data_IF_027784661642
#
_entry.id   IF_027784661642
#
_cell.length_a   1.000
_cell.length_b   1.000
_cell.length_c   1.000
_cell.angle_alpha   90.00
_cell.angle_beta   90.00
_cell.angle_gamma   90.00
#
_symmetry.space_group_name_H-M   'P 1'
#
loop_
_entity.id
_entity.type
_entity.pdbx_description
1 polymer ?
#
# COMPACT_ATOMS: atom_id res chain seq x y z
N UNK A 1 3.16 -19.45 9.17
CA UNK A 1 3.86 -18.48 8.34
C UNK A 1 2.58 -18.37 7.38
N UNK A 2 2.06 -19.58 6.96
CA UNK A 2 0.90 -19.58 6.11
C UNK A 2 0.05 -18.58 6.86
N UNK A 3 -0.58 -18.56 8.01
CA UNK A 3 -1.56 -17.60 8.77
C UNK A 3 -1.19 -16.33 8.56
N UNK A 4 -0.01 -15.59 8.47
CA UNK A 4 0.74 -14.72 8.54
C UNK A 4 0.12 -14.13 6.85
N UNK A 5 0.50 -14.71 5.41
CA UNK A 5 0.58 -14.48 4.33
C UNK A 5 -1.30 -14.54 3.74
N UNK A 6 -2.03 -15.63 4.48
CA UNK A 6 -3.70 -15.44 4.54
C UNK A 6 -3.55 -14.22 5.36
N UNK A 7 -3.09 -13.86 6.30
CA UNK A 7 -3.89 -11.99 6.85
C UNK A 7 -3.43 -10.96 5.92
N UNK A 8 -2.34 -11.00 5.50
CA UNK A 8 -1.85 -10.15 4.16
C UNK A 8 -2.40 -10.39 3.12
N UNK A 9 -2.68 -11.37 2.95
CA UNK A 9 -3.80 -11.84 1.58
C UNK A 9 -5.05 -11.22 1.78
N UNK A 10 -5.57 -11.10 2.70
CA UNK A 10 -7.23 -10.33 3.26
C UNK A 10 -6.81 -9.01 3.71
N UNK A 11 -6.01 -8.43 4.31
CA UNK A 11 -6.07 -7.28 4.67
C UNK A 11 -5.41 -6.46 3.65
N UNK A 12 -4.53 -6.43 2.27
CA UNK A 12 -4.54 -5.62 1.53
C UNK A 12 -5.85 -5.71 0.64
N UNK A 13 -6.57 -6.25 0.16
CA UNK A 13 -7.75 -5.33 -0.75
C UNK A 13 -8.52 -4.78 0.42
N UNK A 14 -8.64 -5.04 1.75
CA UNK A 14 -9.90 -4.26 2.99
C UNK A 14 -9.09 -2.98 2.94
N UNK A 15 -7.72 -3.01 3.09
CA UNK A 15 -6.83 -1.44 2.71
C UNK A 15 -7.11 -0.91 1.87
N UNK A 16 -7.06 -1.53 0.77
CA UNK A 16 -7.34 -0.70 -0.85
C UNK A 16 -8.79 -0.25 -0.75
N UNK A 17 -9.92 -0.96 -0.68
CA UNK A 17 -11.71 -0.19 -0.87
C UNK A 17 -11.83 -0.20 0.15
N UNK A 18 -11.90 -0.70 1.24
CA UNK A 18 -13.00 -0.54 2.11
C UNK A 18 -12.44 0.63 3.20
N UNK A 19 -10.97 0.59 3.61
CA UNK A 19 -10.67 1.41 4.09
C UNK A 19 -10.70 2.90 4.22
N UNK A 20 -11.47 3.01 3.64
CA UNK A 20 -11.08 4.69 3.40
C UNK A 20 -12.44 5.16 3.18
N UNK A 21 -14.10 4.43 2.80
CA UNK A 21 -15.30 4.41 3.22
C UNK A 21 -16.04 3.92 2.01
N UNK A 22 -15.33 3.08 0.90
CA UNK A 22 -15.36 3.14 -1.14
C UNK A 22 -16.85 2.13 -0.76
N UNK A 23 -16.98 1.65 0.17
CA UNK A 23 -18.05 0.60 0.38
C UNK A 23 -18.71 0.44 1.50
N UNK A 24 -19.56 0.15 1.85
CA UNK A 24 -20.49 -0.67 2.75
C UNK A 24 -20.25 -1.48 4.09
N UNK A 25 -20.23 -1.65 5.22
CA UNK A 25 -19.64 -2.95 6.12
C UNK A 25 -20.61 -4.06 5.26
N UNK A 26 -21.60 -4.20 4.57
CA UNK A 26 -22.52 -5.49 4.51
C UNK A 26 -21.35 -6.33 3.18
N UNK A 27 -20.91 -4.95 1.95
CA UNK A 27 -19.92 -5.48 1.03
C UNK A 27 -18.63 -5.59 1.14
N UNK A 28 -18.14 -5.39 2.67
CA UNK A 28 -16.29 -5.96 2.90
C UNK A 28 -15.76 -7.10 2.79
N UNK A 29 -16.99 -8.05 2.80
CA UNK A 29 -16.23 -9.27 2.55
C UNK A 29 -16.41 -9.92 1.09
N UNK A 30 -17.51 -9.61 0.19
CA UNK A 30 -17.51 -9.63 -1.21
C UNK A 30 -16.04 -9.02 -1.64
N UNK A 31 -16.28 -7.84 -1.39
CA UNK A 31 -15.00 -7.24 -2.07
C UNK A 31 -13.32 -8.07 -1.30
N UNK A 32 -13.31 -8.38 -0.57
CA UNK A 32 -11.94 -8.99 0.27
C UNK A 32 -12.05 -9.91 -0.70
N UNK A 33 -12.90 -10.99 -0.41
CA UNK A 33 -12.87 -11.88 -1.56
C UNK A 33 -12.39 -12.40 -2.99
N UNK A 34 -13.37 -11.17 -3.46
CA UNK A 34 -13.58 -10.74 -5.15
C UNK A 34 -12.24 -10.33 -5.48
N UNK A 35 -11.55 -9.20 -4.71
CA UNK A 35 -10.24 -8.62 -5.00
C UNK A 35 -9.06 -9.02 -4.12
N UNK A 36 -9.05 -9.92 -3.00
CA UNK A 36 -8.04 -10.96 -2.95
C UNK A 36 -7.25 -11.48 -3.66
N UNK A 37 -7.29 -12.40 -4.30
CA UNK A 37 -6.56 -12.46 -5.82
C UNK A 37 -5.66 -11.50 -6.20
N UNK A 38 -6.40 -10.39 -6.58
CA UNK A 38 -5.50 -9.24 -6.46
C UNK A 38 -4.62 -8.73 -6.28
N UNK A 39 -4.98 -8.04 -5.33
CA UNK A 39 -4.54 -7.48 -4.17
C UNK A 39 -3.63 -7.91 -3.27
N UNK A 40 -4.44 -8.84 -2.44
CA UNK A 40 -3.78 -10.05 -1.58
C UNK A 40 -2.54 -10.81 -2.90
N UNK A 41 -2.73 -11.12 -3.89
CA UNK A 41 -1.74 -11.60 -4.17
C UNK A 41 -0.74 -10.90 -4.78
N UNK A 42 -0.80 -9.81 -4.90
CA UNK A 42 0.21 -8.36 -5.10
C UNK A 42 1.29 -8.45 -3.66
N UNK A 43 -0.07 -8.16 -2.89
CA UNK A 43 0.70 -7.62 -1.28
C UNK A 43 1.77 -9.16 -1.29
N UNK A 44 1.57 -10.35 -0.91
CA UNK A 44 2.10 -10.80 -0.62
C UNK A 44 3.20 -11.36 -1.34
N UNK A 45 2.83 -11.54 -3.15
CA UNK A 45 4.38 -11.96 -3.70
C UNK A 45 5.44 -10.56 -3.72
N UNK A 46 4.95 -9.53 -3.38
CA UNK A 46 5.67 -8.41 -3.17
C UNK A 46 6.95 -8.66 -2.16
N UNK A 47 6.00 -8.93 -1.07
CA UNK A 47 6.54 -9.49 0.29
C UNK A 47 7.27 -10.49 0.31
N UNK A 48 7.21 -11.57 -0.62
CA UNK A 48 7.69 -12.48 -0.31
C UNK A 48 8.97 -12.32 -1.77
N UNK A 49 9.28 -11.71 -2.40
CA UNK A 49 10.02 -11.45 -3.21
C UNK A 49 11.03 -10.56 -2.76
N UNK A 50 10.51 -9.64 -1.82
CA UNK A 50 11.84 -8.71 -0.96
C UNK A 50 12.28 -9.93 -0.03
N UNK A 51 11.77 -10.80 0.64
CA UNK A 51 12.47 -11.35 2.01
C UNK A 51 13.31 -12.48 0.92
N UNK A 52 12.84 -13.07 0.06
CA UNK A 52 13.63 -14.36 -0.80
C UNK A 52 15.00 -13.58 -1.03
N UNK A 53 14.97 -12.48 -1.70
CA UNK A 53 16.11 -11.71 -2.22
C UNK A 53 16.85 -10.68 -2.07
N UNK A 54 17.08 -11.42 -0.23
CA UNK A 54 17.52 -10.69 0.63
C UNK A 54 17.00 -9.18 0.67
N UNK A 55 16.32 -8.37 -0.02
CA UNK A 55 15.41 -6.73 -0.34
C UNK A 55 15.28 -6.39 1.11
N UNK A 56 14.77 -4.95 1.35
CA UNK A 56 14.17 -4.43 2.49
C UNK A 56 13.37 -3.52 2.16
N UNK A 57 12.72 -2.62 3.00
CA UNK A 57 11.48 -1.58 2.19
C UNK A 57 11.82 -0.91 1.02
N UNK A 58 13.04 -0.57 0.60
CA UNK A 58 13.24 0.06 -0.81
C UNK A 58 13.41 -1.11 -2.04
N UNK A 59 13.08 -1.52 -1.98
CA UNK A 59 12.22 -3.10 -2.80
C UNK A 59 11.25 -3.25 -2.45
N UNK A 60 10.39 -3.15 -1.60
CA UNK A 60 9.06 -3.08 -1.12
C UNK A 60 8.35 -2.09 -1.81
N UNK A 61 9.02 -1.20 -1.51
CA UNK A 61 8.20 0.20 -2.29
C UNK A 61 8.45 0.40 -3.47
N UNK A 62 9.01 0.20 -4.30
CA UNK A 62 9.30 0.30 -5.60
C UNK A 62 8.64 -1.04 -6.25
N UNK A 63 8.40 -2.35 -5.93
CA UNK A 63 7.66 -2.93 -6.45
C UNK A 63 6.09 -2.66 -6.13
N UNK A 64 5.76 -2.32 -5.15
CA UNK A 64 4.72 -2.06 -4.55
C UNK A 64 4.06 -0.14 -5.72
N UNK A 65 4.95 0.33 -6.52
CA UNK A 65 5.24 1.43 -7.42
C UNK A 65 4.68 1.03 -9.04
N UNK A 66 5.46 -0.28 -8.64
CA UNK A 66 5.12 -1.10 -9.59
C UNK A 66 3.93 -1.82 -10.42
N UNK A 67 3.61 -2.11 -8.72
CA UNK A 67 2.00 -2.59 -8.78
C UNK A 67 1.45 -1.69 -8.68
N UNK A 68 1.24 -0.53 -8.38
CA UNK A 68 0.06 0.63 -8.33
C UNK A 68 -0.24 1.05 -9.92
N UNK A 69 1.52 1.14 -10.54
CA UNK A 69 1.44 1.50 -12.11
C UNK A 69 0.61 0.69 -13.08
N UNK A 70 1.19 -0.86 -12.74
CA UNK A 70 0.28 -1.69 -13.27
C UNK A 70 -1.14 -1.59 -13.35
N UNK A 71 -1.42 -1.75 -11.85
CA UNK A 71 -3.17 -1.74 -11.52
C UNK A 71 -4.03 -0.61 -12.07
N UNK A 72 -3.53 0.27 -11.95
CA UNK A 72 -4.32 1.85 -12.49
C UNK A 72 -4.19 1.96 -13.78
N UNK A 73 -3.49 1.51 -14.78
CA UNK A 73 -3.14 1.45 -16.17
C UNK A 73 -3.87 0.10 -16.97
N UNK A 74 -3.06 -0.92 -16.25
CA UNK A 74 -3.18 -1.90 -17.26
C UNK A 74 -4.88 -3.06 -17.19
N UNK A 75 -4.98 -3.09 -15.41
CA UNK A 75 -5.59 -4.21 -14.56
C UNK A 75 -7.17 -3.37 -14.56
N UNK A 76 -7.16 -1.95 -14.40
CA UNK A 76 -8.76 -1.81 -14.27
C UNK A 76 -8.36 -0.39 -14.94
N UNK A 77 -7.47 -0.18 -15.77
CA UNK A 77 -7.73 1.08 -16.84
C UNK A 77 -8.33 2.55 -16.47
N UNK A 78 -7.63 2.62 -14.96
CA UNK A 78 -8.66 3.77 -14.34
C UNK A 78 -7.83 4.88 -14.82
N UNK A 79 -6.99 4.86 -15.01
CA UNK A 79 -5.68 6.01 -15.27
C UNK A 79 -6.24 6.69 -16.28
N UNK A 80 -6.25 5.66 -17.42
CA UNK A 80 -6.37 5.94 -19.01
C UNK A 80 -8.04 6.47 -19.53
N UNK A 81 -8.65 5.70 -18.56
CA UNK A 81 -9.76 5.74 -18.90
C UNK A 81 -10.76 6.87 -18.07
N UNK A 82 -11.19 8.25 -18.58
CA UNK A 82 -11.72 9.24 -18.12
C UNK A 82 -12.95 9.04 -17.28
N UNK A 83 -13.96 8.14 -18.05
CA UNK A 83 -15.35 7.88 -17.23
C UNK A 83 -15.03 6.50 -16.28
N UNK A 84 -14.03 6.57 -15.87
CA UNK A 84 -13.89 5.32 -15.03
C UNK A 84 -14.94 5.07 -13.87
N UNK A 85 -15.28 6.70 -13.13
CA UNK A 85 -15.95 6.72 -12.35
C UNK A 85 -17.09 7.58 -12.36
N UNK A 86 -17.78 7.33 -13.66
CA UNK A 86 -18.71 7.96 -14.12
C UNK A 86 -20.18 7.95 -13.25
N UNK A 87 -20.45 6.02 -13.00
CA UNK A 87 -21.19 5.56 -12.65
C UNK A 87 -21.16 5.55 -11.06
N UNK A 88 -20.62 6.07 -10.42
CA UNK A 88 -20.07 5.58 -9.16
C UNK A 88 -20.47 7.26 -8.86
N UNK A 89 -20.43 7.58 -7.00
CA UNK A 89 -20.78 8.76 -6.72
C UNK A 89 -19.50 9.92 -6.77
N UNK A 90 -18.35 9.32 -7.00
CA UNK A 90 -17.18 10.04 -7.32
C UNK A 90 -16.99 10.64 -9.07
N UNK A 91 -18.41 10.81 -9.58
CA UNK A 91 -18.68 11.03 -11.07
C UNK A 91 -17.75 12.63 -11.25
N UNK A 92 -18.14 13.32 -10.38
CA UNK A 92 -17.25 14.92 -10.91
C UNK A 92 -15.74 14.78 -10.60
N UNK A 93 -15.02 13.98 -9.85
CA UNK A 93 -13.51 13.58 -10.03
C UNK A 93 -12.94 13.56 -11.68
N UNK A 94 -14.15 13.06 -12.54
CA UNK A 94 -13.56 12.92 -13.78
C UNK A 94 -13.34 14.53 -14.87
N UNK A 95 -13.99 15.51 -13.69
CA UNK A 95 -13.95 16.70 -14.19
C UNK A 95 -12.41 17.38 -13.85
N UNK A 96 -12.08 16.63 -12.61
CA UNK A 96 -10.80 17.39 -12.03
C UNK A 96 -9.77 16.49 -12.78
N UNK A 97 -9.56 15.36 -13.30
CA UNK A 97 -8.76 14.93 -13.68
C UNK A 97 -8.15 15.36 -14.82
N UNK A 98 -8.87 16.61 -15.82
CA UNK A 98 -8.67 17.00 -16.87
C UNK A 98 -7.66 18.42 -16.53
N UNK A 99 -7.65 18.82 -15.47
CA UNK A 99 -6.94 20.24 -15.15
C UNK A 99 -5.20 19.68 -15.25
N UNK A 100 -4.78 18.49 -14.89
CA UNK A 100 -3.42 18.25 -15.25
C UNK A 100 -3.44 17.10 -15.82
N UNK A 101 -4.50 17.13 -17.65
CA UNK A 101 -3.67 16.05 -18.63
C UNK A 101 -2.78 16.53 -19.24
N UNK A 102 -2.14 15.17 -19.41
CA UNK A 102 -0.79 15.08 -20.28
C UNK A 102 -1.50 14.51 -21.63
N UNK A 103 -1.22 15.12 -22.69
CA UNK A 103 -1.41 15.28 -23.87
C UNK A 103 -0.41 14.11 -24.76
N UNK A 104 -1.37 13.24 -25.14
CA UNK A 104 -0.42 12.33 -26.31
C UNK A 104 -0.10 10.75 -25.26
N UNK A 105 -0.61 10.65 -24.39
CA UNK A 105 -0.98 9.45 -23.36
C UNK A 105 -1.92 9.47 -22.93
N UNK A 106 -3.30 10.67 -22.57
CA UNK A 106 -3.91 10.86 -22.54
C UNK A 106 -4.61 10.04 -20.98
N UNK A 107 -3.61 10.89 -20.06
CA UNK A 107 -4.16 10.88 -18.77
C UNK A 107 -4.13 12.04 -18.10
N UNK A 108 -4.44 12.43 -16.43
CA UNK A 108 -4.28 12.89 -14.97
C UNK A 108 -3.28 12.75 -14.43
N UNK A 109 -1.97 14.06 -14.57
CA UNK A 109 -0.94 13.64 -13.88
C UNK A 109 -1.23 13.45 -12.42
N UNK A 110 -2.32 14.10 -11.87
CA UNK A 110 -2.51 14.29 -10.67
C UNK A 110 -3.10 12.59 -9.99
N UNK A 111 -4.25 12.25 -10.93
CA UNK A 111 -4.60 10.68 -10.57
C UNK A 111 -3.46 9.99 -10.50
N UNK A 112 -2.59 9.72 -11.58
CA UNK A 112 -1.26 9.04 -11.51
C UNK A 112 -0.92 9.13 -10.00
N UNK A 113 -0.44 10.29 -9.68
CA UNK A 113 0.21 10.62 -8.73
C UNK A 113 -0.65 9.69 -7.27
N UNK A 114 -2.24 10.22 -7.33
CA UNK A 114 -2.97 9.88 -6.31
C UNK A 114 -3.22 8.43 -6.10
N UNK A 115 -3.53 7.53 -7.24
CA UNK A 115 -3.55 6.50 -7.25
C UNK A 115 -2.47 5.56 -7.06
N UNK A 116 -1.55 5.50 -7.73
CA UNK A 116 0.04 4.92 -7.43
C UNK A 116 0.27 5.43 -6.25
N UNK A 117 0.37 6.69 -5.23
CA UNK A 117 0.66 6.64 -3.67
C UNK A 117 -0.20 5.78 -3.38
N UNK A 118 -1.30 6.12 -3.36
CA UNK A 118 -2.76 4.81 -2.61
C UNK A 118 -2.08 4.07 -2.80
N UNK A 119 -2.11 3.13 -3.65
CA UNK A 119 -1.42 1.65 -3.89
C UNK A 119 -0.04 1.60 -2.92
N UNK A 120 0.39 2.15 -3.66
CA UNK A 120 2.40 2.26 -2.75
C UNK A 120 1.85 2.10 -0.99
N UNK A 121 1.40 2.92 -0.13
CA UNK A 121 1.23 3.37 0.87
C UNK A 121 0.22 2.44 1.83
N UNK A 122 -0.93 2.68 1.21
CA UNK A 122 -2.03 2.14 1.51
C UNK A 122 -2.55 0.53 1.07
N UNK A 123 -2.81 0.07 -0.06
CA UNK A 123 -2.57 -1.17 -0.33
C UNK A 123 -1.47 -2.28 -0.11
N UNK A 124 -0.45 -2.07 -0.22
CA UNK A 124 0.64 -2.74 -0.20
C UNK A 124 1.78 -2.14 1.49
N UNK A 125 2.37 -0.78 1.45
CA UNK A 125 3.17 -0.58 2.64
C UNK A 125 2.68 -1.05 3.73
N UNK A 126 1.38 -0.46 4.01
CA UNK A 126 0.68 -0.76 5.61
C UNK A 126 0.39 -2.40 5.70
N UNK A 127 -0.05 -3.08 5.58
CA UNK A 127 -0.71 -4.46 5.39
C UNK A 127 0.69 -5.42 5.40
N UNK A 128 1.44 -4.52 4.87
CA UNK A 128 2.87 -5.49 5.19
C UNK A 128 3.52 -5.21 6.63
N UNK A 129 3.48 -3.95 6.59
CA UNK A 129 4.26 -3.41 7.97
C UNK A 129 3.27 -3.92 9.12
N UNK A 130 1.87 -4.03 9.28
CA UNK A 130 1.02 -3.98 10.38
C UNK A 130 1.14 -5.60 10.70
N UNK A 131 1.13 -6.43 9.58
CA UNK A 131 1.30 -8.31 9.73
C UNK A 131 2.45 -8.42 10.58
N UNK A 132 3.62 -7.86 9.60
CA UNK A 132 5.17 -7.94 9.86
C UNK A 132 5.17 -8.04 11.74
N UNK A 133 4.27 -6.79 12.02
CA UNK A 133 4.45 -6.27 13.39
C UNK A 133 3.63 -7.56 14.32
N UNK A 134 2.54 -8.33 13.81
CA UNK A 134 2.46 -9.96 14.20
C UNK A 134 3.23 -10.91 14.68
N UNK A 135 4.35 -10.88 13.94
CA UNK A 135 5.22 -11.85 13.57
C UNK A 135 6.12 -11.68 14.21
N UNK A 136 6.90 -12.88 14.57
CA UNK A 136 8.34 -12.99 15.33
C UNK A 136 9.53 -11.99 14.45
N UNK A 137 10.60 -11.25 15.49
CA UNK A 137 11.83 -10.87 14.50
C UNK A 137 12.23 -11.57 14.09
N UNK A 138 12.80 -12.90 13.93
CA UNK A 138 12.98 -14.13 13.41
C UNK A 138 12.87 -14.26 11.96
N UNK A 139 11.70 -14.30 12.36
CA UNK A 139 10.63 -15.09 11.41
C UNK A 139 10.17 -14.06 10.31
N UNK A 140 9.61 -12.76 10.64
CA UNK A 140 9.02 -11.92 9.81
C UNK A 140 10.21 -11.33 8.55
N UNK A 141 11.42 -11.85 8.62
CA UNK A 141 12.32 -11.25 7.93
C UNK A 141 12.72 -12.14 6.63
N UNK A 142 11.86 -13.54 6.91
CA UNK A 142 11.68 -14.91 6.20
C UNK A 142 11.27 -14.90 5.49
N UNK A 143 11.08 -15.63 4.02
CA UNK A 143 10.05 -16.30 3.36
C UNK A 143 9.06 -16.97 4.19
N UNK A 144 7.69 -16.57 4.07
CA UNK A 144 6.69 -17.44 4.63
C UNK A 144 6.19 -18.49 4.28
N UNK A 145 6.19 -18.36 2.70
CA UNK A 145 5.64 -19.36 1.83
C UNK A 145 7.10 -20.46 1.30
N UNK A 146 6.36 -21.53 1.01
CA UNK A 146 7.19 -22.47 0.15
C UNK A 146 6.67 -22.34 -1.35
N UNK A 147 7.73 -22.50 -2.12
CA UNK A 147 7.28 -22.79 -3.50
C UNK A 147 5.79 -23.11 -4.07
N UNK A 148 5.26 -24.16 -3.46
CA UNK A 148 3.96 -24.58 -3.99
C UNK A 148 2.92 -23.31 -3.55
N UNK A 149 2.88 -22.86 -2.57
CA UNK A 149 2.48 -21.70 -1.87
C UNK A 149 2.83 -20.34 -3.10
N UNK A 150 3.93 -19.64 -3.02
CA UNK A 150 4.06 -18.70 -4.35
C UNK A 150 3.42 -19.24 -5.81
N UNK A 151 3.46 -20.37 -6.04
CA UNK A 151 2.64 -20.77 -7.33
C UNK A 151 1.01 -20.70 -7.35
N UNK A 152 0.32 -21.21 -5.95
CA UNK A 152 -0.42 -20.40 -5.80
C UNK A 152 -1.16 -19.41 -5.46
N UNK A 153 -0.37 -18.18 -4.92
CA UNK A 153 -0.57 -16.91 -4.95
C UNK A 153 -0.38 -16.17 -6.32
N UNK A 154 0.60 -16.62 -6.91
CA UNK A 154 0.71 -16.29 -8.48
C UNK A 154 -0.14 -16.47 -9.77
N UNK A 155 -0.67 -17.59 -9.28
CA UNK A 155 -2.09 -18.16 -10.52
C UNK A 155 -3.35 -17.21 -9.76
N UNK A 156 -3.49 -17.24 -8.48
CA UNK A 156 -4.70 -15.89 -7.95
C UNK A 156 -4.46 -14.88 -8.58
N UNK A 157 -2.76 -13.97 -8.21
CA UNK A 157 -3.05 -12.82 -8.55
C UNK A 157 -3.28 -12.66 -10.36
N UNK A 158 -2.63 -13.72 -10.65
CA UNK A 158 -3.10 -13.48 -12.18
C UNK A 158 -4.74 -13.49 -12.89
N UNK A 159 -4.92 -14.51 -12.27
CA UNK A 159 -6.56 -14.61 -12.15
C UNK A 159 -7.54 -13.69 -11.89
N UNK A 160 -7.06 -13.22 -10.68
CA UNK A 160 -7.74 -11.66 -10.26
C UNK A 160 -7.56 -10.57 -10.76
N UNK A 161 -6.49 -10.22 -11.43
CA UNK A 161 -5.36 -9.21 -12.57
C UNK A 161 -6.53 -9.61 -13.79
N UNK A 162 -6.68 -10.75 -13.98
CA UNK A 162 -7.64 -11.08 -15.43
C UNK A 162 -9.12 -10.62 -15.43
N UNK A 163 -9.88 -11.43 -13.85
CA UNK A 163 -10.99 -10.92 -13.80
C UNK A 163 -11.02 -9.24 -14.19
N UNK A 164 -10.29 -8.45 -13.39
CA UNK A 164 -11.02 -6.92 -12.77
C UNK A 164 -10.48 -6.49 -14.53
N UNK A 165 -9.71 -7.00 -15.29
CA UNK A 165 -9.12 -6.76 -17.03
C UNK A 165 -10.37 -6.72 -17.44
N UNK A 166 -11.28 -8.30 -17.56
CA UNK A 166 -11.97 -8.04 -18.30
C UNK A 166 -13.28 -7.43 -17.94
N UNK A 167 -13.68 -7.15 -16.66
CA UNK A 167 -14.54 -6.94 -16.66
C UNK A 167 -14.55 -4.74 -16.70
N UNK A 168 -13.47 -4.63 -16.52
CA UNK A 168 -13.14 -2.99 -16.59
C UNK A 168 -12.53 -2.08 -18.24
N UNK A 169 -12.93 -3.40 -18.98
CA UNK A 169 -12.58 -3.65 -20.86
C UNK A 169 -13.66 -3.35 -21.70
N UNK A 170 -14.89 -3.22 -21.17
CA UNK A 170 -16.13 -3.38 -21.33
C UNK A 170 -16.24 -1.96 -21.76
N UNK A 171 -16.15 -1.49 -23.05
CA UNK A 171 -16.30 0.28 -23.97
C UNK A 171 -14.93 1.06 -23.44
N UNK A 172 -13.64 0.32 -22.94
CA UNK A 172 -12.93 1.13 -23.07
C UNK A 172 -11.65 0.22 -23.03
N UNK A 173 -10.42 0.37 -23.79
CA UNK A 173 -9.69 -0.59 -23.77
C UNK A 173 -7.72 0.72 -24.10
N UNK A 174 -7.35 0.96 -22.93
CA UNK A 174 -5.82 1.44 -23.37
C UNK A 174 -5.63 1.26 -24.72
N UNK A 175 -4.82 2.40 -25.54
CA UNK A 175 -4.21 1.99 -26.71
C UNK A 175 -3.14 0.98 -26.58
N UNK A 176 -2.46 0.71 -27.55
CA UNK A 176 -0.93 0.25 -27.78
C UNK A 176 -0.06 0.95 -26.94
N UNK A 177 0.00 1.94 -27.70
CA UNK A 177 1.39 3.23 -26.78
C UNK A 177 1.15 3.46 -25.37
N UNK A 178 -0.08 3.35 -25.05
CA UNK A 178 -0.36 3.67 -23.13
C UNK A 178 0.54 2.24 -22.73
N UNK A 179 -0.17 1.13 -23.32
CA UNK A 179 0.52 -0.07 -22.97
C UNK A 179 2.05 -0.50 -22.70
N UNK A 180 2.29 -0.16 -23.96
CA UNK A 180 3.92 -0.08 -24.48
C UNK A 180 4.56 0.38 -22.95
N UNK A 181 3.79 1.77 -22.55
CA UNK A 181 4.87 2.88 -22.25
C UNK A 181 4.55 2.17 -20.37
N UNK A 182 3.81 1.98 -20.40
CA UNK A 182 2.91 1.36 -19.05
C UNK A 182 4.26 0.25 -18.84
N UNK A 183 4.21 -1.13 -19.68
CA UNK A 183 5.37 -2.26 -19.65
C UNK A 183 6.11 -1.70 -19.49
N UNK A 184 7.34 -0.48 -20.15
CA UNK A 184 8.10 -0.43 -20.01
C UNK A 184 8.96 0.68 -18.72
N UNK A 185 7.75 1.14 -18.30
CA UNK A 185 7.59 1.82 -16.90
C UNK A 185 7.72 0.95 -15.59
N UNK A 186 6.65 -0.24 -15.60
CA UNK A 186 6.62 -0.97 -14.80
C UNK A 186 8.21 -1.79 -14.74
N UNK A 187 8.51 -2.65 -16.07
CA UNK A 187 10.05 -3.39 -16.37
C UNK A 187 10.92 -2.51 -15.57
N UNK A 188 10.86 -1.11 -16.07
CA UNK A 188 12.22 -0.38 -15.29
C UNK A 188 12.13 -0.14 -13.61
N UNK A 189 10.68 0.04 -12.98
CA UNK A 189 10.60 0.28 -11.97
C UNK A 189 11.21 -1.45 -11.08
N UNK A 190 10.48 -2.82 -11.90
CA UNK A 190 10.91 -3.72 -11.47
C UNK A 190 12.57 -4.22 -11.28
N UNK A 191 13.60 -3.99 -12.52
CA UNK A 191 14.95 -4.10 -12.65
C UNK A 191 15.22 -3.06 -11.65
N UNK A 192 14.98 -2.02 -11.60
CA UNK A 192 15.18 -0.94 -10.14
C UNK A 192 15.36 -1.65 -8.85
N UNK A 193 14.15 -2.61 -8.66
CA UNK A 193 13.85 -3.04 -7.39
C UNK A 193 15.00 -4.31 -6.96
N UNK A 194 15.49 -4.80 -8.29
CA UNK A 194 16.34 -5.65 -8.50
C UNK A 194 17.67 -5.27 -8.41
N UNK A 195 18.12 -4.03 -8.61
CA UNK A 195 19.33 -3.95 -8.23
C UNK A 195 19.90 -3.70 -7.30
N UNK A 196 20.93 -4.28 -6.45
CA UNK A 196 21.01 -4.44 -4.97
C UNK A 196 21.56 -2.75 -4.86
N UNK A 197 20.55 -1.82 -3.67
CA UNK A 197 21.32 -1.00 -3.33
C UNK A 197 22.48 -1.24 -2.74
N UNK A 198 23.52 -0.18 -3.00
CA UNK A 198 25.09 -0.72 -3.15
C UNK A 198 24.57 0.20 -1.74
N UNK A 199 25.27 -0.83 -0.72
CA UNK A 199 25.86 -0.39 0.73
C UNK A 199 26.69 1.12 0.53
N UNK A 200 26.33 2.11 0.85
CA UNK A 200 27.37 3.55 0.42
C UNK A 200 27.07 4.18 1.38
N UNK A 201 28.07 3.56 2.08
CA UNK A 201 28.92 4.36 3.16
C UNK A 201 28.49 4.35 4.70
N UNK A 202 29.48 4.85 5.44
CA UNK A 202 29.10 4.69 7.15
C UNK A 202 27.50 5.03 7.39
N UNK A 203 27.11 4.49 8.60
CA UNK A 203 25.77 4.73 8.79
C UNK A 203 25.73 6.47 9.53
N UNK A 204 25.04 7.47 9.15
CA UNK A 204 24.83 8.70 9.26
C UNK A 204 24.55 8.51 10.81
N UNK A 205 25.61 9.90 11.22
CA UNK A 205 25.40 9.76 13.18
C UNK A 205 24.44 10.37 13.68
N UNK A 206 24.22 9.63 14.86
CA UNK A 206 22.89 10.32 15.74
C UNK A 206 22.07 9.16 15.47
N UNK A 207 20.89 8.95 16.72
CA UNK A 207 19.65 8.00 16.62
C UNK A 207 19.16 8.57 16.08
N UNK A 208 17.77 7.86 15.45
CA UNK A 208 16.75 7.81 14.96
C UNK A 208 15.50 8.49 15.71
N UNK A 209 15.16 9.28 15.16
CA UNK A 209 13.92 10.38 15.36
C UNK A 209 12.63 9.21 15.98
N UNK A 210 12.04 9.38 17.47
CA UNK A 210 11.17 9.22 17.85
C UNK A 210 9.91 8.46 16.73
N UNK A 211 9.35 7.70 16.55
CA UNK A 211 8.14 7.07 15.83
C UNK A 211 7.15 8.22 15.37
N UNK A 212 6.81 9.36 16.31
CA UNK A 212 5.91 10.10 16.65
C UNK A 212 6.39 10.76 15.23
N UNK A 213 7.35 11.20 15.26
CA UNK A 213 8.19 12.34 14.40
C UNK A 213 7.88 11.74 12.72
N UNK A 214 8.04 10.95 12.72
CA UNK A 214 8.14 9.57 11.49
C UNK A 214 5.97 9.82 11.32
N UNK A 215 4.78 9.74 12.12
CA UNK A 215 3.84 9.64 11.86
C UNK A 215 3.61 11.43 11.44
N UNK A 216 4.15 12.76 12.39
CA UNK A 216 4.00 14.14 11.87
C UNK A 216 3.99 14.13 10.74
N UNK A 217 5.70 13.27 9.96
CA UNK A 217 6.16 13.40 8.60
C UNK A 217 5.26 13.15 7.69
N UNK A 218 4.55 11.28 8.08
CA UNK A 218 3.37 10.98 7.03
C UNK A 218 2.59 11.96 6.67
N UNK A 219 1.88 12.21 8.02
CA UNK A 219 0.88 13.22 7.85
C UNK A 219 0.61 14.81 7.32
N UNK A 220 2.03 14.96 7.42
CA UNK A 220 2.44 16.41 6.67
C UNK A 220 2.55 15.96 5.11
N UNK A 221 3.18 14.50 4.73
CA UNK A 221 3.27 14.86 3.33
C UNK A 221 1.69 14.20 2.84
N UNK A 222 0.66 13.57 3.05
CA UNK A 222 -0.57 13.23 3.04
C UNK A 222 -1.42 14.18 3.17
N UNK A 223 -1.37 15.05 3.59
CA UNK A 223 -2.33 16.44 3.54
C UNK A 223 -2.00 17.41 2.08
N UNK A 224 -0.67 16.63 1.57
CA UNK A 224 -0.58 17.33 0.32
C UNK A 224 -1.54 16.76 -0.39
N UNK A 225 -2.19 15.27 -0.75
CA UNK A 225 -3.16 14.74 -1.49
C UNK A 225 -4.43 15.32 -0.98
N UNK A 226 -4.85 15.74 -1.67
CA UNK A 226 -6.39 16.80 -2.04
C UNK A 226 -6.19 18.25 -2.04
N UNK A 227 -5.01 18.74 -2.26
CA UNK A 227 -4.53 20.18 -2.76
C UNK A 227 -5.59 19.94 -4.18
N UNK A 228 -5.58 21.62 -4.35
CA UNK A 228 -6.52 21.67 -5.88
C UNK A 228 -6.18 21.24 -6.62
N UNK A 229 -6.61 19.78 -7.73
CA UNK A 229 -6.04 19.24 -8.88
C UNK A 229 -5.54 20.04 -9.96
N UNK A 230 -4.09 20.53 -9.62
CA UNK A 230 -3.74 21.90 -10.57
C UNK A 230 -2.21 21.14 -10.22
N UNK A 231 -1.54 21.74 -11.60
CA UNK A 231 0.06 21.31 -11.73
C UNK A 231 0.56 21.47 -10.48
N UNK A 232 0.66 22.50 -9.73
CA UNK A 232 1.03 22.57 -8.84
C UNK A 232 0.85 21.83 -7.49
N UNK A 233 -0.48 21.32 -7.19
CA UNK A 233 -0.77 20.20 -6.58
C UNK A 233 0.28 19.06 -6.66
N UNK A 234 0.13 18.47 -8.03
CA UNK A 234 0.77 17.35 -8.96
C UNK A 234 2.39 17.75 -8.15
N UNK A 235 3.18 18.99 -8.44
CA UNK A 235 4.86 19.11 -7.85
C UNK A 235 4.41 18.71 -6.49
N UNK A 236 3.97 19.72 -5.47
CA UNK A 236 3.92 19.31 -3.99
C UNK A 236 3.63 17.74 -3.50
N UNK A 237 2.76 17.18 -4.05
CA UNK A 237 2.52 15.77 -3.77
C UNK A 237 3.71 14.63 -4.32
N UNK A 238 4.14 15.20 -5.27
CA UNK A 238 5.49 15.03 -6.07
C UNK A 238 6.73 15.15 -4.71
N UNK A 239 6.83 16.43 -4.80
CA UNK A 239 7.77 17.08 -3.02
C UNK A 239 7.92 16.70 -1.86
N UNK A 240 6.72 16.52 -1.50
CA UNK A 240 5.99 15.74 -0.05
C UNK A 240 6.37 14.21 0.23
N UNK A 241 5.96 13.46 -1.23
CA UNK A 241 6.46 11.92 -0.87
C UNK A 241 8.05 11.72 -0.97
N UNK A 242 9.01 12.34 -2.15
CA UNK A 242 10.18 12.31 -2.35
C UNK A 242 10.76 12.88 -0.86
N UNK A 243 11.10 13.63 -0.17
CA UNK A 243 11.19 14.67 1.23
C UNK A 243 10.26 13.58 2.07
N UNK A 244 9.82 12.70 2.23
CA UNK A 244 8.92 12.13 3.10
C UNK A 244 9.82 10.70 3.18
N UNK A 245 9.79 10.09 1.89
CA UNK A 245 10.41 9.06 1.41
C UNK A 245 12.30 8.74 1.82
N UNK A 246 12.62 10.01 1.46
CA UNK A 246 14.31 10.52 1.36
C UNK A 246 14.93 10.68 3.12
N UNK A 247 13.73 11.61 3.90
CA UNK A 247 14.25 11.76 5.21
C UNK A 247 14.22 9.86 5.85
N UNK A 248 12.70 9.44 5.89
CA UNK A 248 12.69 8.05 6.09
C UNK A 248 13.99 6.71 5.91
N UNK A 249 13.88 7.06 3.99
CA UNK A 249 15.22 6.17 3.85
C UNK A 249 16.63 6.73 4.75
N UNK A 250 17.12 8.40 4.80
CA UNK A 250 18.37 8.38 5.86
C UNK A 250 17.76 8.06 7.18
N UNK A 251 16.83 8.30 8.10
CA UNK A 251 16.59 7.74 9.51
C UNK A 251 16.29 6.35 9.84
N UNK A 252 16.23 5.69 8.13
CA UNK A 252 16.16 3.97 8.20
C UNK A 252 17.61 3.18 8.60
N UNK A 253 18.40 4.47 8.37
CA UNK A 253 19.89 3.67 8.49
C UNK A 253 20.59 4.43 10.16
N UNK A 254 20.04 5.22 11.13
CA UNK A 254 20.34 5.23 11.89
C UNK A 254 20.06 4.38 13.45
N UNK A 255 21.05 4.43 14.31
CA UNK A 255 20.98 3.30 15.17
C UNK A 255 19.72 3.35 16.11
N UNK A 256 18.79 2.68 16.42
CA UNK A 256 17.53 2.60 16.89
C UNK A 256 16.54 2.40 16.23
N UNK A 257 16.76 2.86 14.74
CA UNK A 257 15.49 2.60 13.96
C UNK A 257 15.13 0.63 14.05
N UNK A 258 13.76 0.52 13.79
CA UNK A 258 13.35 -0.66 14.00
C UNK A 258 11.60 -0.94 13.73
N UNK A 259 11.42 -1.74 14.16
CA UNK A 259 9.65 -2.25 13.86
C UNK A 259 8.75 -1.15 14.29
N UNK A 260 8.98 -0.23 15.19
CA UNK A 260 8.14 0.89 15.61
C UNK A 260 8.12 1.76 14.80
N UNK A 261 9.14 1.86 13.82
CA UNK A 261 9.45 3.09 13.16
C UNK A 261 8.53 2.91 11.81
N UNK A 262 9.41 1.31 11.31
CA UNK A 262 8.46 1.17 10.24
C UNK A 262 6.70 0.80 10.18
N UNK A 263 6.67 0.52 11.50
CA UNK A 263 4.70 0.39 11.57
C UNK A 263 4.58 2.11 11.41
N UNK A 264 5.26 2.95 12.58
CA UNK A 264 4.76 4.52 12.31
C UNK A 264 4.26 4.94 10.62
N UNK A 265 5.65 4.51 10.18
CA UNK A 265 5.18 5.17 8.43
C UNK A 265 4.09 4.44 7.91
N UNK A 266 4.15 3.77 7.53
CA UNK A 266 3.42 2.57 6.98
C UNK A 266 2.00 2.84 7.34
N UNK A 267 1.85 2.64 9.02
CA UNK A 267 0.09 2.43 9.32
C UNK A 267 -0.51 3.78 9.44
N UNK A 268 0.29 5.17 9.10
CA UNK A 268 -0.36 6.23 8.84
C UNK A 268 -1.37 6.60 7.85
N UNK A 269 -0.97 5.94 6.97
CA UNK A 269 -2.01 6.06 5.68
C UNK A 269 -3.29 5.20 6.14
N UNK A 270 -3.03 3.99 6.91
CA UNK A 270 -4.59 3.40 6.96
C UNK A 270 -5.34 4.28 7.87
N UNK A 271 -4.61 5.01 9.18
CA UNK A 271 -4.99 5.60 10.03
C UNK A 271 -5.87 6.98 8.84
N UNK A 272 -5.14 7.93 8.65
CA UNK A 272 -5.75 8.15 7.75
C UNK A 272 -6.33 8.36 7.05
N UNK A 273 -6.71 7.11 5.86
CA UNK A 273 -7.75 6.92 5.59
C UNK A 273 -9.03 6.19 6.41
N UNK A 274 -9.17 5.60 7.32
CA UNK A 274 -10.05 5.45 8.32
C UNK A 274 -10.79 6.61 8.71
N UNK A 275 -9.90 7.55 8.76
CA UNK A 275 -10.33 9.42 9.55
C UNK A 275 -11.28 9.64 8.17
N UNK A 276 -10.66 9.32 6.74
CA UNK A 276 -11.31 10.27 5.87
C UNK A 276 -12.75 9.84 5.24
N UNK A 277 -12.74 8.12 5.14
CA UNK A 277 -14.34 7.50 5.36
C UNK A 277 -15.38 8.41 5.31
N UNK A 278 -15.30 9.31 6.82
CA UNK A 278 -16.41 9.98 7.61
C UNK A 278 -16.87 11.08 6.75
N UNK A 279 -15.90 11.57 5.56
CA UNK A 279 -15.69 12.63 4.76
C UNK A 279 -16.30 12.52 3.49
N UNK A 280 -16.09 11.43 3.03
CA UNK A 280 -16.28 10.43 1.37
C UNK A 280 -17.79 9.96 1.41
N UNK A 281 -18.38 9.80 0.28
CA UNK A 281 -19.10 8.83 -0.09
C UNK A 281 -18.66 7.80 -0.70
N UNK A 282 -19.74 6.47 -0.25
CA UNK A 282 -19.82 5.21 -0.69
C UNK A 282 -19.25 5.41 -2.64
N UNK A 283 -18.97 4.49 -3.13
CA UNK A 283 -19.06 3.81 -4.72
C UNK A 283 -19.95 4.08 -5.31
N UNK A 284 -21.53 3.35 -4.58
CA UNK A 284 -23.21 3.35 -5.15
C UNK A 284 -23.49 3.37 -3.78
N UNK A 285 -24.74 4.33 -3.91
CA UNK A 285 -25.61 5.22 -3.43
C UNK A 285 -25.83 4.14 -1.92
N UNK A 286 -26.14 4.63 -0.91
CA UNK A 286 -25.94 3.98 0.05
C UNK A 286 -27.09 4.98 1.18
N UNK A 287 -27.67 4.66 2.18
CA UNK A 287 -28.24 5.06 3.39
C UNK A 287 -27.46 5.59 4.14
N UNK A 288 -28.02 6.60 5.26
CA UNK A 288 -27.03 7.16 6.00
C UNK A 288 -26.39 6.42 7.29
N UNK A 289 -27.46 5.00 7.67
CA UNK A 289 -27.20 4.40 8.25
C UNK A 289 -26.32 3.54 8.14
N UNK A 290 -26.13 2.96 6.79
CA UNK A 290 -25.29 1.86 6.11
C UNK A 290 -23.88 2.65 6.05
N UNK A 291 -23.79 4.23 5.59
CA UNK A 291 -23.07 4.51 5.07
C UNK A 291 -22.09 5.01 6.98
N UNK A 292 -22.36 5.58 8.24
CA UNK A 292 -21.92 5.31 9.13
C UNK A 292 -21.59 4.12 9.47
N UNK A 293 -22.45 2.97 9.44
CA UNK A 293 -21.89 1.63 10.17
C UNK A 293 -20.97 1.54 9.56
N UNK A 294 -20.21 1.80 7.87
CA UNK A 294 -19.40 1.37 7.35
C UNK A 294 -17.96 2.43 7.99
N UNK A 295 -18.26 3.52 8.59
CA UNK A 295 -17.31 4.19 8.65
C UNK A 295 -16.67 3.81 10.20
N UNK A 296 -17.80 3.39 10.58
CA UNK A 296 -17.99 3.02 12.04
C UNK A 296 -16.68 1.49 12.28
N UNK A 297 -17.55 0.76 11.11
CA UNK A 297 -16.21 -0.49 11.39
C UNK A 297 -14.90 -0.18 10.67
N UNK A 298 -14.54 0.60 9.79
CA UNK A 298 -13.77 1.14 9.04
C UNK A 298 -12.82 1.47 9.93
N UNK A 299 -12.90 2.61 11.23
CA UNK A 299 -12.75 3.03 12.05
C UNK A 299 -12.07 2.08 13.28
N UNK A 300 -12.93 1.21 13.88
CA UNK A 300 -12.52 0.11 15.03
C UNK A 300 -12.04 -0.34 14.33
N UNK A 301 -11.73 -1.22 13.10
CA UNK A 301 -10.50 -2.07 12.40
C UNK A 301 -9.33 -2.37 12.35
N UNK A 302 -9.30 -0.53 12.27
CA UNK A 302 -8.36 -0.11 11.89
C UNK A 302 -7.39 0.46 13.32
N UNK A 303 -7.73 1.11 13.84
CA UNK A 303 -7.51 1.06 15.35
C UNK A 303 -7.05 -0.34 16.09
N UNK A 304 -7.83 -0.79 15.99
CA UNK A 304 -7.42 -2.40 16.37
C UNK A 304 -6.39 -2.88 15.96
N UNK A 305 -6.04 -2.94 14.49
CA UNK A 305 -5.26 -3.70 13.69
C UNK A 305 -3.90 -2.83 13.71
N UNK A 306 -3.70 -1.07 14.40
CA UNK A 306 -2.62 -0.10 14.58
C UNK A 306 -2.28 -0.22 15.67
N UNK A 307 -3.20 -0.12 16.44
CA UNK A 307 -2.49 -0.12 18.29
C UNK A 307 -2.59 -2.08 18.68
N UNK A 308 -3.19 -2.79 17.90
CA UNK A 308 -2.73 -4.40 18.49
C UNK A 308 -1.42 -4.65 17.71
N UNK A 309 -1.03 -3.82 16.92
CA UNK A 309 0.22 -3.91 16.15
C UNK A 309 1.56 -3.44 16.93
N UNK A 310 0.73 -2.19 17.53
CA UNK A 310 2.10 -1.59 18.45
C UNK A 310 2.18 -2.23 19.68
N UNK A 311 1.51 -2.55 20.30
CA UNK A 311 1.27 -3.42 21.55
C UNK A 311 1.53 -4.77 21.31
N UNK A 312 1.62 -5.04 20.94
CA UNK A 312 2.54 -6.86 20.24
C UNK A 312 3.83 -6.19 20.23
N UNK A 313 4.35 -5.25 19.59
CA UNK A 313 6.00 -4.54 19.27
C UNK A 313 6.35 -4.34 21.10
N UNK A 314 5.47 -3.55 21.56
CA UNK A 314 5.70 -3.16 23.00
C UNK A 314 6.28 -4.25 23.94
N UNK A 315 5.55 -5.24 23.80
CA UNK A 315 4.83 -6.08 25.24
C UNK A 315 5.96 -7.53 24.74
N UNK A 316 5.79 -7.84 23.71
CA UNK A 316 7.03 -8.97 23.36
C UNK A 316 7.84 -9.36 24.13
N UNK A 317 7.65 -10.91 25.03
CA UNK A 317 8.76 -11.00 26.26
C UNK A 317 10.35 -11.18 25.52
N UNK A 318 11.00 -11.04 26.36
CA UNK A 318 12.65 -11.01 25.89
C UNK A 318 12.63 -12.45 25.80
N UNK A 319 13.00 -13.12 24.62
CA UNK A 319 13.11 -14.49 23.99
C UNK A 319 13.70 -15.47 25.43
N UNK A 320 13.45 -16.18 25.74
CA UNK A 320 13.90 -16.99 26.83
C UNK A 320 15.40 -17.66 26.57
N UNK A 321 16.29 -17.03 26.44
CA UNK A 321 17.68 -16.94 26.35
C UNK A 321 18.79 -16.72 27.58
N UNK A 322 18.12 -16.01 28.56
CA UNK A 322 18.41 -15.56 29.88
C UNK A 322 18.81 -17.34 30.57
N UNK A 323 17.61 -18.05 30.42
CA UNK A 323 17.61 -19.08 31.65
C UNK A 323 18.28 -20.63 31.19
N UNK A 324 19.37 -20.22 30.28
CA UNK A 324 19.68 -21.14 29.60
C UNK A 324 21.24 -21.40 30.35
N UNK A 325 21.79 -20.27 30.60
CA UNK A 325 23.36 -19.65 31.20
C UNK A 325 23.08 -19.74 32.79
N UNK A 326 22.26 -20.05 33.41
CA UNK A 326 21.94 -20.05 34.91
C UNK A 326 22.20 -21.54 35.91
N UNK A 327 22.64 -22.82 34.58
CA UNK A 327 22.07 -23.97 35.46
C UNK A 327 23.47 -24.89 35.03
N UNK A 328 24.67 -24.91 34.70
CA UNK A 328 25.80 -25.23 33.89
C UNK A 328 26.82 -24.33 35.45
N UNK A 329 26.55 -24.08 36.65
CA UNK A 329 28.04 -23.99 37.39
C UNK A 329 26.95 -24.47 38.56
#
# INVERSE_FOLDING_TARGET
MRRAALALFVLAPWAAECSWGGFTAVDFLAVVVFLGPMYGGAAVLIREAARRLHGGWPMIVLLATAYGVLQVSIIDQALFNVDFLDDTQFADDARDARRTWVPGLEFSAAQLVSYVGNHVVLTICAPIAIVESFVSPERRRRPWLRWPGLVVVSVLFLLGAWIVFDDTSDGFLASPLQRAVTVLVVGALVVAALVPARSRGVPPAGRAPRPLWIVLLVVAARMADGLVPTWWGVVLMLVAAAVAGGLILRWSRREGWGQGHVLAAASTSLVLAALFAWFVPTYAPSSTVEAVTGDVAVTVVALALVTGAWWRLRFRPLGSNARRNSLSH
#
